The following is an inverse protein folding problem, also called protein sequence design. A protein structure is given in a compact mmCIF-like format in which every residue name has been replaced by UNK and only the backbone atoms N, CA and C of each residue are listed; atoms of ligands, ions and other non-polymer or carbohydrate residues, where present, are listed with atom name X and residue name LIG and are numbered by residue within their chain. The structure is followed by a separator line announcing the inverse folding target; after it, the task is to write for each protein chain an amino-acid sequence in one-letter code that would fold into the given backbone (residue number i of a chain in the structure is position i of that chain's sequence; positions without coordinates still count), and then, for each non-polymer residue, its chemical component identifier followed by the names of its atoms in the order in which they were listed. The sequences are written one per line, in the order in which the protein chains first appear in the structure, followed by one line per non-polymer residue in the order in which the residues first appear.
data_IF_856874942160
#
_entry.id   IF_856874942160
#
_cell.length_a   1.000
_cell.length_b   1.000
_cell.length_c   1.000
_cell.angle_alpha   90.00
_cell.angle_beta   90.00
_cell.angle_gamma   90.00
#
_symmetry.space_group_name_H-M   'P 1'
#
loop_
_entity.id
_entity.type
_entity.pdbx_description
1 polymer ?
#
# COMPACT_ATOMS: atom_id res chain seq x y z
N UNK A 1 31.32 34.03 27.64
CA UNK A 1 31.08 33.43 27.06
C UNK A 1 30.62 33.06 27.04
N UNK A 2 30.20 32.87 26.56
CA UNK A 2 29.50 32.00 26.46
C UNK A 2 28.88 31.42 26.03
N UNK A 3 28.23 30.74 25.82
CA UNK A 3 28.01 29.94 25.12
C UNK A 3 27.40 29.69 25.01
N UNK A 4 26.96 29.40 24.76
CA UNK A 4 26.16 28.77 24.42
C UNK A 4 26.04 27.94 23.69
N UNK A 5 25.21 26.92 23.30
CA UNK A 5 24.96 26.67 23.45
C UNK A 5 24.58 25.72 23.09
N UNK A 6 23.37 25.72 22.49
CA UNK A 6 23.36 25.53 22.08
C UNK A 6 22.25 24.98 22.32
N UNK A 7 21.90 24.88 21.69
CA UNK A 7 21.25 24.63 21.87
C UNK A 7 21.08 23.59 20.97
N UNK A 8 20.74 23.06 21.11
CA UNK A 8 20.96 21.94 20.28
C UNK A 8 19.67 21.53 20.84
N UNK A 9 19.07 21.94 20.20
CA UNK A 9 17.48 20.98 20.47
C UNK A 9 17.39 20.32 19.61
N UNK A 10 17.11 19.66 19.28
CA UNK A 10 17.33 18.61 19.07
C UNK A 10 15.70 17.86 19.63
N UNK A 11 15.09 18.44 19.03
CA UNK A 11 13.52 18.18 18.78
C UNK A 11 13.57 16.93 18.13
N UNK A 12 13.40 15.78 19.09
CA UNK A 12 12.91 14.47 18.83
C UNK A 12 12.04 14.90 17.42
N UNK A 13 11.79 14.36 16.37
CA UNK A 13 11.05 14.91 15.90
C UNK A 13 10.32 13.38 15.95
N UNK A 14 9.32 13.58 16.36
CA UNK A 14 8.60 12.51 16.57
C UNK A 14 7.54 12.20 15.19
N UNK A 15 8.52 12.12 14.59
CA UNK A 15 7.62 11.58 13.69
C UNK A 15 7.18 10.06 13.76
N UNK A 16 5.89 10.64 13.75
CA UNK A 16 5.45 9.36 14.13
C UNK A 16 5.12 8.63 12.68
N UNK A 17 5.99 7.48 12.62
CA UNK A 17 5.88 6.64 11.84
C UNK A 17 4.65 6.19 11.29
N UNK A 18 3.77 7.08 10.67
CA UNK A 18 2.54 7.05 10.67
C UNK A 18 2.62 5.69 9.30
N UNK A 19 1.56 4.83 9.56
CA UNK A 19 1.32 3.91 8.07
C UNK A 19 0.62 4.63 7.10
N UNK A 20 1.02 4.42 5.75
CA UNK A 20 -0.06 5.12 4.92
C UNK A 20 -1.47 4.36 4.87
N UNK A 21 -2.41 5.26 5.18
CA UNK A 21 -4.09 5.48 4.68
C UNK A 21 -3.82 4.91 3.59
N UNK A 22 -5.31 4.00 3.37
CA UNK A 22 -5.60 4.28 2.33
C UNK A 22 -6.07 5.35 1.59
N UNK A 23 -6.71 6.43 2.69
CA UNK A 23 -6.92 7.58 2.07
C UNK A 23 -5.70 8.62 1.77
N UNK A 24 -4.96 8.11 2.29
CA UNK A 24 -3.76 9.18 1.58
C UNK A 24 -2.95 8.27 0.19
N UNK A 25 -3.42 6.98 0.29
CA UNK A 25 -2.90 6.15 -1.16
C UNK A 25 -4.08 6.92 -1.98
N UNK A 26 -5.29 6.38 -1.79
CA UNK A 26 -6.02 7.31 -3.13
C UNK A 26 -5.73 8.67 -3.38
N UNK A 27 -5.41 9.85 -2.51
CA UNK A 27 -5.27 11.14 -2.57
C UNK A 27 -3.71 10.99 -3.80
N UNK A 28 -3.08 10.17 -3.59
CA UNK A 28 -1.87 10.05 -4.56
C UNK A 28 -2.65 9.26 -5.85
N UNK A 29 -2.58 8.22 -5.69
CA UNK A 29 -3.29 7.84 -7.00
C UNK A 29 -4.21 8.59 -8.09
N UNK A 30 -4.94 9.42 -7.51
CA UNK A 30 -5.52 10.74 -8.01
C UNK A 30 -5.16 11.92 -7.74
N UNK A 31 -3.96 12.11 -7.44
CA UNK A 31 -3.13 13.28 -7.60
C UNK A 31 -2.21 13.87 -9.08
N UNK A 32 -0.73 14.52 -9.01
CA UNK A 32 -0.69 14.97 -10.20
C UNK A 32 0.60 13.62 -9.87
N UNK A 33 1.45 13.71 -10.92
CA UNK A 33 2.40 12.81 -11.58
C UNK A 33 3.20 12.20 -10.53
N UNK A 34 3.97 13.33 -9.42
CA UNK A 34 4.62 12.89 -8.49
C UNK A 34 3.83 11.64 -7.28
N UNK A 35 3.17 12.10 -7.16
CA UNK A 35 2.22 11.32 -6.74
C UNK A 35 1.78 10.06 -6.40
N UNK A 36 1.01 10.15 -8.07
CA UNK A 36 1.27 8.82 -8.97
C UNK A 36 2.31 7.74 -8.63
N UNK A 37 3.23 8.34 -9.26
CA UNK A 37 4.11 7.07 -8.76
C UNK A 37 4.81 7.14 -7.11
N UNK A 38 4.84 8.03 -6.36
CA UNK A 38 4.78 7.14 -5.19
C UNK A 38 3.67 6.26 -4.52
N UNK A 39 2.92 6.45 -5.43
CA UNK A 39 1.57 5.13 -5.24
C UNK A 39 1.71 4.25 -5.75
N UNK A 40 2.32 4.54 -7.01
CA UNK A 40 2.82 3.34 -7.52
C UNK A 40 3.99 2.50 -7.39
N UNK A 41 4.50 2.76 -6.58
CA UNK A 41 5.74 2.17 -6.15
C UNK A 41 5.52 1.96 -4.65
N UNK A 42 4.63 2.11 -4.00
CA UNK A 42 4.04 1.64 -2.51
C UNK A 42 3.00 0.22 -3.28
N UNK A 43 2.24 0.02 -4.11
CA UNK A 43 1.82 -0.47 -4.47
C UNK A 43 2.46 -2.01 -5.21
N UNK A 44 3.67 -1.27 -5.57
CA UNK A 44 4.55 -2.81 -6.54
C UNK A 44 5.29 -3.03 -5.00
N UNK A 45 5.72 -2.04 -3.81
CA UNK A 45 6.21 -3.01 -3.10
C UNK A 45 5.42 -4.16 -2.35
N UNK A 46 4.36 -3.74 -1.82
CA UNK A 46 3.17 -4.27 -1.08
C UNK A 46 2.94 -5.55 -2.08
N UNK A 47 2.56 -5.47 -3.65
CA UNK A 47 2.68 -6.77 -3.99
C UNK A 47 3.77 -7.78 -4.23
N UNK A 48 5.02 -7.13 -4.22
CA UNK A 48 6.39 -7.92 -3.92
C UNK A 48 6.53 -8.52 -3.18
N UNK A 49 5.72 -8.63 -1.78
CA UNK A 49 6.07 -9.04 -0.81
C UNK A 49 4.82 -9.95 -0.76
N UNK A 50 3.61 -9.14 -1.05
CA UNK A 50 2.57 -10.22 -0.66
C UNK A 50 2.45 -11.32 -1.62
N UNK A 51 2.71 -11.04 -2.48
CA UNK A 51 2.55 -12.50 -4.08
C UNK A 51 2.31 -13.69 -3.64
N UNK A 52 1.22 -14.42 -3.64
CA UNK A 52 1.67 -16.06 -3.55
C UNK A 52 1.92 -16.02 -1.98
N UNK A 53 1.57 -14.93 -1.19
CA UNK A 53 1.24 -15.35 0.16
C UNK A 53 -0.64 -15.12 0.34
N UNK A 54 -0.64 -13.80 0.02
CA UNK A 54 -1.96 -13.25 0.59
C UNK A 54 -3.09 -13.43 -0.85
N UNK A 55 -2.51 -12.76 -1.91
CA UNK A 55 -2.92 -13.59 -3.30
C UNK A 55 -2.33 -13.88 -4.91
N UNK A 56 -2.67 -14.56 -5.53
CA UNK A 56 -1.99 -15.68 -6.28
C UNK A 56 -1.98 -14.80 -7.50
N UNK A 57 -1.14 -13.72 -7.90
CA UNK A 57 -1.31 -13.00 -9.32
C UNK A 57 -1.21 -14.01 -10.70
N UNK A 58 -1.98 -13.70 -11.91
CA UNK A 58 -1.27 -14.28 -12.77
C UNK A 58 0.00 -13.75 -13.26
N UNK A 59 0.54 -14.24 -14.14
CA UNK A 59 1.66 -13.81 -15.02
C UNK A 59 1.95 -12.65 -15.63
N UNK A 60 2.76 -12.19 -15.88
CA UNK A 60 2.59 -10.70 -16.71
C UNK A 60 1.82 -9.80 -16.63
N UNK A 61 1.23 -9.49 -15.51
CA UNK A 61 0.68 -8.38 -14.85
C UNK A 61 1.49 -7.39 -14.65
N UNK A 62 1.22 -6.05 -15.21
CA UNK A 62 2.00 -4.81 -14.94
C UNK A 62 1.80 -4.05 -13.45
N UNK A 63 2.72 -3.31 -13.33
CA UNK A 63 2.52 -2.55 -12.29
C UNK A 63 1.04 -1.36 -12.20
N UNK A 64 1.14 -0.81 -13.54
CA UNK A 64 -0.16 -0.34 -14.08
C UNK A 64 -1.25 -0.92 -13.77
N UNK A 65 -1.41 -1.90 -14.41
CA UNK A 65 -2.63 -2.84 -14.14
C UNK A 65 -3.06 -2.83 -12.08
N UNK A 66 -2.18 -3.41 -11.96
CA UNK A 66 -2.15 -3.68 -10.57
C UNK A 66 -2.91 -2.14 -9.52
N UNK A 67 -2.58 -1.29 -9.66
CA UNK A 67 -2.52 0.26 -9.58
C UNK A 67 -4.14 0.41 -9.97
N UNK A 68 -4.36 0.18 -10.95
CA UNK A 68 -5.92 0.35 -11.33
C UNK A 68 -7.05 -0.26 -10.50
N UNK A 69 -6.41 -1.89 -10.01
CA UNK A 69 -7.16 -2.25 -9.90
C UNK A 69 -7.26 -2.17 -7.94
N UNK A 70 -6.34 -1.65 -7.60
CA UNK A 70 -6.32 -0.98 -6.14
C UNK A 70 -7.24 0.36 -6.19
N UNK A 71 -7.30 1.09 -7.38
CA UNK A 71 -7.72 2.50 -7.59
C UNK A 71 -8.94 2.17 -7.73
N UNK A 72 -9.52 0.99 -8.40
CA UNK A 72 -11.19 0.74 -8.54
C UNK A 72 -11.81 0.27 -7.03
N UNK A 73 -10.78 -0.55 -6.55
CA UNK A 73 -11.11 -1.15 -4.95
C UNK A 73 -11.24 0.36 -3.52
N UNK A 74 -10.46 0.99 -3.93
CA UNK A 74 -10.79 2.52 -2.83
C UNK A 74 -11.85 3.72 -3.58
N UNK A 75 -12.42 3.38 -5.02
CA UNK A 75 -13.16 3.79 -5.18
C UNK A 75 -14.62 3.48 -5.05
N UNK A 76 -14.60 2.06 -4.65
CA UNK A 76 -15.85 1.12 -4.47
C UNK A 76 -15.95 1.40 -2.92
N UNK A 77 -15.00 1.33 -2.06
CA UNK A 77 -14.76 1.10 -0.90
C UNK A 77 -14.81 2.44 0.02
N UNK A 78 -15.32 3.42 0.02
CA UNK A 78 -14.99 4.30 0.96
C UNK A 78 -15.06 4.58 2.04
N UNK A 79 -15.96 3.73 2.56
CA UNK A 79 -15.88 3.43 4.10
C UNK A 79 -14.77 3.00 4.62
N UNK A 80 -13.61 1.93 4.24
CA UNK A 80 -12.92 1.54 4.37
C UNK A 80 -11.48 1.90 4.13
N UNK A 81 -11.68 3.46 3.77
CA UNK A 81 -9.91 3.75 3.32
C UNK A 81 -9.32 4.46 4.48
N UNK A 82 -10.24 4.59 6.00
CA UNK A 82 -9.34 5.04 6.84
C UNK A 82 -8.24 3.92 7.41
N UNK A 83 -8.40 1.98 6.93
CA UNK A 83 -7.65 1.51 7.24
C UNK A 83 -6.02 1.72 6.38
N UNK A 84 -5.34 0.79 6.90
CA UNK A 84 -4.25 0.63 6.32
C UNK A 84 -3.93 0.52 4.80
N UNK A 85 -3.37 1.44 4.19
CA UNK A 85 -3.28 0.80 2.38
C UNK A 85 -2.49 -0.42 2.29
N UNK A 86 -1.56 -0.98 2.95
CA UNK A 86 -1.22 -2.10 2.78
C UNK A 86 -2.74 -3.46 2.81
N UNK A 87 -3.32 -3.18 4.08
CA UNK A 87 -4.44 -4.08 4.17
C UNK A 87 -5.25 -4.05 3.36
N UNK A 88 -5.64 -2.48 2.42
CA UNK A 88 -6.40 -2.77 1.04
C UNK A 88 -5.96 -2.92 0.54
N UNK A 89 -4.41 -2.91 0.12
CA UNK A 89 -4.05 -3.51 -1.38
C UNK A 89 -4.56 -4.71 -1.45
N UNK A 90 -3.86 -5.59 0.01
CA UNK A 90 -4.14 -7.13 -0.41
C UNK A 90 -5.53 -7.40 -0.05
N UNK A 91 -6.67 -7.20 0.16
CA UNK A 91 -7.82 -7.12 0.48
C UNK A 91 -8.75 -7.35 -1.43
N UNK A 92 -7.95 -5.64 -2.13
CA UNK A 92 -8.15 -5.70 -3.49
C UNK A 92 -7.65 -6.91 -4.34
N UNK A 93 -6.55 -7.30 -4.26
CA UNK A 93 -5.68 -7.89 -5.03
C UNK A 93 -6.13 -9.58 -4.67
N UNK A 94 -6.93 -9.80 -3.21
CA UNK A 94 -6.83 -11.19 -2.80
C UNK A 94 -8.43 -11.06 -3.54
N UNK A 95 -9.04 -10.44 -3.57
CA UNK A 95 -10.74 -10.52 -4.02
C UNK A 95 -10.47 -10.62 -5.62
N UNK A 96 -9.35 -10.20 -6.50
CA UNK A 96 -9.27 -10.66 -7.75
C UNK A 96 -8.45 -11.73 -8.02
N UNK A 97 -7.71 -12.18 -7.37
CA UNK A 97 -6.73 -13.56 -7.24
C UNK A 97 -6.58 -14.18 -6.54
N UNK A 98 -7.52 -14.97 -5.72
CA UNK A 98 -7.59 -15.64 -4.48
C UNK A 98 -6.47 -16.62 -4.81
N UNK A 99 -5.64 -17.34 -3.77
CA UNK A 99 -5.21 -18.50 -3.87
C UNK A 99 -5.82 -19.70 -3.92
N UNK A 100 -5.45 -20.33 -4.72
CA UNK A 100 -6.45 -21.56 -4.83
C UNK A 100 -6.07 -22.55 -3.24
N UNK A 101 -6.63 -22.99 -3.08
CA UNK A 101 -6.69 -23.44 -1.64
C UNK A 101 -6.43 -25.10 -1.90
N UNK A 102 -6.26 -25.04 -2.45
CA UNK A 102 -5.80 -26.15 -2.31
C UNK A 102 -5.14 -27.05 -1.61
N UNK A 103 -5.95 -26.52 -1.47
CA UNK A 103 -5.90 -26.94 -1.57
C UNK A 103 -5.58 -27.89 -1.29
N UNK A 104 -5.84 -27.50 -1.17
CA UNK A 104 -5.93 -28.07 -0.69
C UNK A 104 -6.27 -28.64 -1.32
N UNK A 105 -6.07 -28.60 -1.56
CA UNK A 105 -6.05 -29.26 -1.39
C UNK A 105 -5.94 -29.61 -1.71
N UNK A 106 -5.68 -30.10 -1.56
CA UNK A 106 -5.04 -30.29 -1.77
C UNK A 106 -5.38 -31.14 -1.18
N UNK A 107 -5.51 -31.74 -1.49
CA UNK A 107 -5.38 -32.10 -0.87
C UNK A 107 -5.77 -33.28 -1.49
N UNK A 108 -5.36 -33.08 -1.48
CA UNK A 108 -5.96 -33.57 -1.36
C UNK A 108 -5.86 -34.19 -1.59
#
# INVERSE_FOLDING_TARGET
MKKLIAGLLFVPCMASAEFMSGNNLYSKITGDFGDKMQALGFIQGVFDVYVSVTFCSPENVTAGQVSDMVKRYLDNNPSTRHKTAESLINQALKQAWPCANNRGNNRL
#
